data_IF_807042936459
#
_entry.id   IF_807042936459
#
_cell.length_a   1.000
_cell.length_b   1.000
_cell.length_c   1.000
_cell.angle_alpha   90.00
_cell.angle_beta   90.00
_cell.angle_gamma   90.00
#
_symmetry.space_group_name_H-M   'P 1'
#
loop_
_entity.id
_entity.type
_entity.pdbx_description
1 polymer ?
#
# COMPACT_ATOMS: atom_id res chain seq x y z
N UNK A 1 -0.81 -48.84 -42.75
CA UNK A 1 -1.54 -50.33 -42.76
C UNK A 1 -0.76 -50.71 -40.89
N UNK A 2 -1.34 -51.77 -40.58
CA UNK A 2 -0.97 -52.01 -39.12
C UNK A 2 -1.36 -50.98 -37.88
N UNK A 3 -1.81 -51.00 -37.17
CA UNK A 3 -1.93 -52.05 -36.16
C UNK A 3 -1.37 -52.60 -35.16
N UNK A 4 -1.20 -53.37 -34.28
CA UNK A 4 -2.70 -53.15 -33.28
C UNK A 4 -1.76 -53.95 -31.54
N UNK A 5 -2.46 -53.61 -30.36
CA UNK A 5 -3.68 -53.77 -30.26
C UNK A 5 -4.00 -53.09 -28.68
N UNK A 6 -4.72 -52.96 -27.89
CA UNK A 6 -4.68 -52.75 -26.25
C UNK A 6 -4.38 -51.84 -25.54
N UNK A 7 -4.40 -51.58 -24.41
CA UNK A 7 -5.23 -52.11 -23.00
C UNK A 7 -5.60 -51.28 -22.04
N UNK A 8 -6.12 -51.31 -21.28
CA UNK A 8 -7.81 -51.48 -20.87
C UNK A 8 -8.40 -51.17 -19.68
N UNK A 9 -9.28 -50.92 -20.05
CA UNK A 9 -10.54 -49.69 -19.26
C UNK A 9 -10.56 -50.57 -18.08
N UNK A 10 -11.43 -49.84 -16.59
CA UNK A 10 -11.55 -50.17 -15.18
C UNK A 10 -12.48 -49.28 -15.22
N UNK A 11 -14.01 -49.55 -14.72
CA UNK A 11 -14.99 -49.01 -14.00
C UNK A 11 -15.01 -49.48 -12.16
N UNK A 12 -15.21 -48.83 -12.06
CA UNK A 12 -16.14 -49.02 -10.27
C UNK A 12 -15.72 -47.12 -10.05
N UNK A 13 -16.94 -47.05 -9.23
CA UNK A 13 -18.53 -47.83 -8.71
C UNK A 13 -18.67 -45.76 -8.30
N UNK A 14 -20.00 -46.30 -8.19
CA UNK A 14 -21.20 -45.01 -7.87
C UNK A 14 -21.51 -45.35 -6.46
N UNK A 15 -21.28 -44.96 -5.36
CA UNK A 15 -22.05 -44.74 -3.96
C UNK A 15 -22.29 -43.47 -3.15
N UNK A 16 -23.65 -43.08 -3.03
CA UNK A 16 -23.33 -41.57 -2.48
C UNK A 16 -24.01 -41.50 -1.15
N UNK A 17 -23.41 -40.32 -0.51
CA UNK A 17 -23.06 -40.20 0.47
C UNK A 17 -23.69 -38.31 1.12
N UNK A 18 -24.36 -38.09 1.61
CA UNK A 18 -25.12 -36.46 1.88
C UNK A 18 -23.77 -36.04 2.86
N UNK A 19 -23.19 -35.35 2.47
CA UNK A 19 -22.04 -34.30 3.08
C UNK A 19 -22.53 -32.80 2.68
N UNK A 20 -22.69 -32.23 3.36
CA UNK A 20 -22.56 -30.43 2.79
C UNK A 20 -21.07 -30.03 3.55
N UNK A 21 -20.58 -29.31 2.81
CA UNK A 21 -19.38 -28.99 3.19
C UNK A 21 -19.84 -27.46 2.17
N UNK A 22 -19.01 -26.59 3.03
CA UNK A 22 -19.52 -25.23 2.60
C UNK A 22 -18.25 -24.58 2.06
N UNK A 23 -18.82 -24.16 0.52
CA UNK A 23 -17.69 -23.42 -0.84
C UNK A 23 -17.37 -22.38 -0.11
N UNK A 24 -15.51 -22.56 0.34
CA UNK A 24 -15.03 -20.99 0.32
C UNK A 24 -14.49 -20.69 -0.62
N UNK A 25 -14.98 -19.50 -1.23
CA UNK A 25 -14.50 -19.10 -2.70
C UNK A 25 -12.95 -18.69 -2.90
N UNK A 26 -11.92 -19.34 -3.44
CA UNK A 26 -10.43 -19.06 -3.41
C UNK A 26 -10.39 -17.75 -4.35
N UNK A 27 -8.91 -17.40 -3.10
CA UNK A 27 -8.77 -16.02 -3.72
C UNK A 27 -7.15 -16.88 -5.40
N UNK A 28 -7.15 -16.81 -6.41
CA UNK A 28 -6.66 -16.78 -7.44
C UNK A 28 -5.95 -15.54 -7.53
N UNK A 29 -4.62 -15.64 -7.48
CA UNK A 29 -3.27 -15.05 -8.32
C UNK A 29 -2.66 -15.84 -8.95
N UNK A 30 -2.41 -15.49 -10.16
CA UNK A 30 -1.58 -16.75 -10.93
C UNK A 30 -0.31 -15.92 -11.56
N UNK A 31 0.95 -15.88 -11.08
CA UNK A 31 2.01 -15.49 -11.46
C UNK A 31 2.94 -16.54 -12.03
N UNK A 32 2.94 -17.07 -12.98
CA UNK A 32 3.19 -18.38 -13.63
C UNK A 32 4.92 -18.10 -13.94
N UNK A 33 6.07 -18.29 -13.07
CA UNK A 33 7.26 -18.88 -13.18
C UNK A 33 7.44 -20.34 -13.99
N UNK A 34 8.98 -19.59 -15.32
CA UNK A 34 9.02 -20.44 -15.80
C UNK A 34 10.57 -20.95 -15.72
N UNK A 35 11.19 -22.01 -16.00
CA UNK A 35 12.15 -23.02 -15.49
C UNK A 35 13.55 -22.54 -15.46
N UNK A 36 14.69 -22.42 -14.63
CA UNK A 36 15.50 -21.83 -14.47
C UNK A 36 16.55 -22.71 -13.63
N UNK A 37 16.64 -23.90 -13.49
CA UNK A 37 17.25 -24.89 -13.13
C UNK A 37 18.93 -24.78 -13.00
N UNK A 38 19.65 -24.37 -11.73
CA UNK A 38 21.20 -24.49 -11.61
C UNK A 38 21.64 -25.54 -10.14
N UNK A 39 22.14 -26.06 -10.71
CA UNK A 39 22.26 -27.51 -9.61
C UNK A 39 23.74 -26.56 -9.13
N UNK A 40 24.14 -26.15 -8.11
CA UNK A 40 24.89 -26.13 -7.39
C UNK A 40 25.14 -27.97 -6.22
N UNK A 41 26.52 -27.85 -5.96
CA UNK A 41 26.86 -29.34 -5.78
C UNK A 41 26.63 -29.27 -4.24
N UNK A 42 26.49 -30.16 -3.81
CA UNK A 42 26.18 -30.23 -1.88
C UNK A 42 27.50 -30.69 -1.29
N UNK A 43 28.05 -29.60 -0.29
CA UNK A 43 28.68 -30.16 0.71
C UNK A 43 28.06 -30.01 2.10
N UNK A 44 27.97 -30.91 3.31
CA UNK A 44 27.21 -31.11 4.03
C UNK A 44 27.73 -30.44 5.39
N UNK A 45 26.89 -29.05 5.63
CA UNK A 45 27.59 -28.57 7.02
C UNK A 45 27.00 -28.59 7.97
N UNK A 46 26.90 -29.49 8.63
CA UNK A 46 25.75 -29.54 9.86
C UNK A 46 25.94 -28.29 10.63
N UNK A 47 24.64 -27.18 10.87
CA UNK A 47 24.79 -26.54 11.72
C UNK A 47 24.22 -26.88 13.01
N UNK A 48 25.27 -27.04 14.25
CA UNK A 48 24.00 -27.13 15.43
C UNK A 48 22.82 -26.12 15.75
N UNK A 49 21.94 -26.11 15.71
CA UNK A 49 20.89 -25.34 16.00
C UNK A 49 20.91 -25.03 17.50
N UNK A 50 21.89 -24.43 18.36
CA UNK A 50 21.34 -23.82 19.55
C UNK A 50 20.19 -23.39 19.64
N UNK A 51 19.24 -24.09 20.48
CA UNK A 51 17.51 -23.21 20.25
C UNK A 51 17.71 -22.16 21.22
N UNK A 52 17.26 -21.14 21.49
CA UNK A 52 17.23 -19.90 21.83
C UNK A 52 15.97 -18.99 21.51
N UNK A 53 14.86 -19.59 21.70
CA UNK A 53 13.68 -19.11 21.74
C UNK A 53 13.43 -17.74 22.08
N UNK A 54 14.07 -17.39 23.61
CA UNK A 54 14.11 -15.93 24.45
C UNK A 54 14.90 -15.20 23.55
N UNK A 55 15.62 -15.28 22.82
CA UNK A 55 16.33 -14.48 22.18
C UNK A 55 15.25 -13.47 20.65
N UNK A 56 14.50 -14.53 20.49
CA UNK A 56 13.90 -14.07 19.26
C UNK A 56 12.07 -13.19 20.16
N UNK A 57 11.98 -13.83 21.20
CA UNK A 57 10.97 -13.20 21.69
C UNK A 57 11.12 -11.99 22.34
N UNK A 58 12.17 -12.02 23.01
CA UNK A 58 12.70 -10.44 23.54
C UNK A 58 13.02 -9.33 22.59
N UNK A 59 13.71 -9.30 21.43
CA UNK A 59 13.84 -8.50 20.06
C UNK A 59 12.43 -8.57 20.05
N UNK A 60 11.46 -9.08 19.66
CA UNK A 60 10.12 -8.90 19.28
C UNK A 60 9.19 -7.81 20.42
N UNK A 61 9.13 -7.96 21.71
CA UNK A 61 8.65 -7.05 22.57
C UNK A 61 9.00 -5.95 22.50
N UNK A 62 10.80 -5.58 22.47
CA UNK A 62 11.12 -4.38 22.78
C UNK A 62 10.78 -3.74 21.35
N UNK A 63 10.56 -4.59 19.93
CA UNK A 63 10.31 -3.73 18.91
C UNK A 63 8.97 -3.72 18.62
N UNK A 64 8.43 -4.34 19.36
CA UNK A 64 6.08 -3.50 19.12
C UNK A 64 6.70 -2.21 20.11
N UNK A 65 6.91 -2.22 21.86
CA UNK A 65 6.97 -1.20 22.58
C UNK A 65 7.70 0.22 21.75
N UNK A 66 8.80 -0.19 21.15
CA UNK A 66 9.80 0.85 20.20
C UNK A 66 8.94 1.20 19.61
N UNK A 67 7.75 0.64 18.94
CA UNK A 67 7.37 1.48 17.88
C UNK A 67 6.68 2.93 18.22
N UNK A 68 7.48 3.61 18.10
CA UNK A 68 7.34 5.34 19.30
C UNK A 68 6.90 6.39 17.85
N UNK A 69 5.82 6.93 17.60
CA UNK A 69 6.05 7.61 15.85
C UNK A 69 6.78 9.13 16.13
N UNK A 70 7.69 9.26 15.12
CA UNK A 70 8.09 10.09 15.19
C UNK A 70 7.44 11.34 14.29
N UNK A 71 7.52 13.35 15.24
CA UNK A 71 7.07 14.10 13.93
C UNK A 71 7.91 15.30 14.23
N UNK A 72 8.05 15.58 12.91
CA UNK A 72 9.04 17.15 13.48
C UNK A 72 8.21 17.59 12.02
N UNK A 73 8.63 18.81 12.50
CA UNK A 73 8.00 20.27 11.86
C UNK A 73 9.15 20.72 10.67
N UNK A 74 8.58 21.34 9.78
CA UNK A 74 9.45 21.70 8.68
C UNK A 74 9.54 23.14 8.71
N UNK A 75 10.57 23.81 9.88
CA UNK A 75 10.60 25.31 9.66
C UNK A 75 11.26 25.86 8.69
N UNK A 76 11.79 25.40 7.62
CA UNK A 76 12.97 25.94 6.54
C UNK A 76 12.30 27.08 5.89
N UNK A 77 12.91 27.74 5.11
CA UNK A 77 12.69 29.10 4.80
C UNK A 77 13.08 28.99 3.05
N UNK A 78 13.92 27.56 2.96
CA UNK A 78 13.98 27.72 1.60
C UNK A 78 14.01 26.16 1.21
N UNK A 79 12.93 25.69 0.26
CA UNK A 79 13.28 23.94 -0.09
C UNK A 79 13.32 23.95 -1.76
N UNK A 80 14.61 22.87 -1.93
CA UNK A 80 14.76 22.24 -2.87
C UNK A 80 14.02 22.12 -4.21
N UNK A 81 13.81 22.16 -5.32
CA UNK A 81 13.12 21.54 -6.39
C UNK A 81 12.86 19.80 -6.74
N UNK A 82 12.20 19.38 -6.10
CA UNK A 82 12.24 17.83 -6.43
C UNK A 82 11.77 17.11 -7.69
N UNK A 83 11.36 18.45 -9.00
CA UNK A 83 11.32 17.99 -9.65
C UNK A 83 12.65 18.07 -10.54
N UNK A 84 13.68 18.90 -9.94
CA UNK A 84 14.94 19.01 -10.68
C UNK A 84 15.93 18.13 -10.31
N UNK A 85 15.93 17.54 -9.10
CA UNK A 85 16.14 16.12 -8.34
C UNK A 85 16.39 15.09 -9.18
N UNK A 86 14.45 14.81 -9.32
CA UNK A 86 14.34 13.60 -9.86
C UNK A 86 14.54 13.57 -10.88
N UNK A 87 14.74 14.81 -11.83
CA UNK A 87 15.07 14.67 -13.33
C UNK A 87 16.74 14.52 -13.62
N UNK A 88 17.68 14.89 -12.35
CA UNK A 88 19.22 15.31 -12.15
C UNK A 88 19.67 13.13 -12.25
N UNK A 89 19.00 12.68 -11.53
CA UNK A 89 18.76 11.09 -10.42
C UNK A 89 20.42 11.51 -9.57
N UNK A 90 20.46 12.25 -9.19
CA UNK A 90 20.12 12.12 -7.73
C UNK A 90 19.66 11.21 -6.35
N UNK A 91 19.56 10.12 -6.62
CA UNK A 91 18.49 9.66 -5.68
C UNK A 91 18.83 9.73 -4.27
N UNK A 92 19.99 10.24 -3.95
CA UNK A 92 20.42 10.37 -2.75
C UNK A 92 19.64 12.12 -1.92
N UNK A 93 20.43 13.09 -3.11
CA UNK A 93 19.67 14.33 -2.75
C UNK A 93 18.35 14.26 -3.03
N UNK A 94 17.41 13.94 -3.73
CA UNK A 94 15.99 13.15 -4.03
C UNK A 94 15.27 12.88 -2.77
N UNK A 95 16.13 11.63 -2.03
CA UNK A 95 15.69 11.16 -1.11
C UNK A 95 16.09 12.43 0.28
N UNK A 96 17.12 12.58 0.55
CA UNK A 96 16.94 14.06 1.42
C UNK A 96 15.83 14.77 1.34
N UNK A 97 15.62 15.19 0.26
CA UNK A 97 14.79 16.20 -0.22
C UNK A 97 13.01 16.09 0.52
N UNK A 98 12.65 14.40 0.29
CA UNK A 98 11.72 13.71 0.36
C UNK A 98 10.90 13.58 1.63
N UNK A 99 12.33 13.58 2.62
CA UNK A 99 12.09 13.40 4.23
C UNK A 99 12.60 14.65 5.01
N UNK A 100 13.24 15.72 4.39
CA UNK A 100 13.23 17.11 5.16
C UNK A 100 12.44 17.56 5.92
N UNK A 101 12.63 18.11 7.07
CA UNK A 101 13.97 18.22 7.44
C UNK A 101 15.03 17.01 8.72
N UNK A 102 14.34 15.91 8.00
CA UNK A 102 14.59 14.51 8.96
C UNK A 102 15.74 14.18 8.45
N UNK A 103 16.87 14.28 9.20
CA UNK A 103 18.00 13.78 8.30
C UNK A 103 18.02 12.30 7.66
N UNK A 104 18.76 12.20 6.70
CA UNK A 104 18.60 10.37 5.59
C UNK A 104 19.54 9.59 6.41
N UNK A 105 20.86 10.10 7.40
CA UNK A 105 21.49 9.11 7.80
C UNK A 105 20.77 8.43 9.01
N UNK A 106 20.04 9.25 9.61
CA UNK A 106 18.94 8.76 10.93
C UNK A 106 17.95 8.22 10.45
N UNK A 107 16.97 8.73 9.47
CA UNK A 107 15.71 7.91 8.86
C UNK A 107 16.50 6.43 8.54
N UNK A 108 17.32 6.35 8.10
CA UNK A 108 17.89 4.55 7.40
C UNK A 108 18.46 4.28 8.93
N UNK A 109 19.17 5.05 10.32
CA UNK A 109 19.61 3.76 11.04
C UNK A 109 18.46 3.83 12.20
N UNK A 110 17.47 5.11 12.38
CA UNK A 110 16.59 5.01 13.42
C UNK A 110 14.93 4.58 13.19
N UNK A 111 14.57 5.02 11.71
CA UNK A 111 13.28 5.28 11.21
C UNK A 111 12.67 4.05 10.72
N UNK A 112 13.53 3.67 9.97
CA UNK A 112 13.45 2.63 8.63
C UNK A 112 13.13 1.19 9.60
N UNK A 113 11.68 0.21 8.55
CA UNK A 113 11.68 -1.24 9.41
C UNK A 113 11.47 -0.33 11.10
N UNK A 114 10.89 0.40 11.99
CA UNK A 114 10.92 0.45 13.45
C UNK A 114 9.64 1.13 13.62
N UNK A 115 9.84 2.95 12.60
CA UNK A 115 8.69 3.46 13.52
C UNK A 115 8.37 4.37 12.64
N UNK A 116 6.57 4.72 12.53
CA UNK A 116 6.75 6.05 11.67
C UNK A 116 6.96 7.37 12.04
N UNK A 117 7.11 7.70 10.66
CA UNK A 117 7.77 8.92 10.99
C UNK A 117 6.51 9.98 10.31
N UNK A 118 6.53 11.45 11.11
CA UNK A 118 5.11 12.44 10.19
C UNK A 118 6.50 14.00 10.16
N UNK A 119 6.40 14.28 8.97
CA UNK A 119 6.48 15.79 8.52
C UNK A 119 5.52 16.61 8.47
N UNK A 120 6.02 17.36 9.11
CA UNK A 120 4.51 18.59 8.95
C UNK A 120 5.06 19.78 7.97
N UNK A 121 4.73 20.12 7.35
CA UNK A 121 4.62 21.33 5.97
C UNK A 121 3.65 21.93 5.92
N UNK A 122 2.32 21.53 6.14
CA UNK A 122 1.14 22.07 5.59
C UNK A 122 1.47 23.96 5.82
N UNK A 123 1.55 24.32 7.37
CA UNK A 123 2.01 25.88 7.39
C UNK A 123 2.50 26.23 6.89
N UNK A 124 4.11 25.93 6.45
CA UNK A 124 5.21 26.47 5.72
C UNK A 124 5.22 26.55 4.25
N UNK A 125 5.06 24.70 3.80
CA UNK A 125 5.26 24.71 2.50
C UNK A 125 4.05 23.87 1.87
N UNK A 126 3.21 24.49 1.98
CA UNK A 126 1.78 23.86 1.10
C UNK A 126 1.55 23.18 -0.32
N UNK A 127 2.71 23.97 -0.49
CA UNK A 127 2.77 24.10 -1.98
C UNK A 127 3.71 22.54 -2.88
N UNK A 128 4.55 21.96 -1.29
CA UNK A 128 5.56 20.95 -1.34
C UNK A 128 5.27 19.51 -2.53
N UNK A 129 4.65 19.14 -2.68
CA UNK A 129 3.90 18.29 -3.81
C UNK A 129 2.94 19.05 -4.65
N UNK A 130 2.94 19.82 -5.26
CA UNK A 130 2.67 20.51 -6.13
C UNK A 130 2.45 20.26 -7.77
N UNK A 131 1.91 19.54 -8.35
CA UNK A 131 2.12 19.35 -9.90
C UNK A 131 2.64 17.94 -10.20
N UNK A 132 2.86 17.17 -8.87
CA UNK A 132 3.58 15.50 -8.94
C UNK A 132 2.17 15.07 -9.72
N UNK A 133 1.22 15.45 -8.84
CA UNK A 133 -0.37 14.75 -9.21
C UNK A 133 -1.37 15.76 -8.71
N UNK A 134 -2.84 14.95 -9.43
CA UNK A 134 -3.73 15.96 -8.80
C UNK A 134 -4.99 15.08 -8.69
N UNK A 135 -6.31 15.77 -8.21
CA UNK A 135 -7.42 15.63 -8.78
C UNK A 135 -8.14 15.54 -10.27
N UNK A 136 -7.79 16.83 -10.79
CA UNK A 136 -7.79 17.06 -12.32
C UNK A 136 -7.09 15.35 -12.80
N UNK A 137 -6.02 15.05 -12.66
CA UNK A 137 -5.28 13.79 -13.12
C UNK A 137 -6.30 12.24 -13.15
N UNK A 138 -6.51 12.38 -11.84
CA UNK A 138 -7.44 11.29 -12.14
C UNK A 138 -9.03 11.66 -13.16
N UNK A 139 -9.26 12.50 -13.21
CA UNK A 139 -10.29 12.81 -14.25
C UNK A 139 -9.81 12.76 -15.37
N UNK A 140 -8.79 13.22 -16.35
CA UNK A 140 -7.94 13.46 -17.71
C UNK A 140 -7.77 11.63 -17.53
N UNK A 141 -7.23 10.85 -16.44
CA UNK A 141 -7.25 9.12 -16.64
C UNK A 141 -8.55 8.48 -17.27
N UNK A 142 -9.62 8.94 -16.21
CA UNK A 142 -10.76 7.79 -16.33
C UNK A 142 -11.28 8.63 -17.77
N UNK A 143 -10.90 9.60 -18.34
CA UNK A 143 -11.69 9.98 -19.52
C UNK A 143 -10.95 9.74 -20.63
N UNK A 144 -9.93 10.35 -21.02
CA UNK A 144 -8.69 10.58 -22.17
C UNK A 144 -8.17 8.81 -22.05
N UNK A 145 -7.60 8.10 -21.63
CA UNK A 145 -6.73 7.20 -21.36
C UNK A 145 -7.88 5.94 -21.51
N UNK A 146 -8.56 5.61 -19.93
CA UNK A 146 -9.68 4.59 -20.23
C UNK A 146 -9.86 3.50 -19.21
N UNK A 147 -9.76 3.42 -17.68
CA UNK A 147 -9.28 2.90 -16.78
C UNK A 147 -10.16 1.46 -16.50
N UNK A 148 -9.47 0.58 -16.39
CA UNK A 148 -10.22 -0.47 -15.87
C UNK A 148 -10.57 -0.49 -13.98
N UNK A 149 -11.61 -1.14 -13.90
CA UNK A 149 -11.62 -1.70 -12.48
C UNK A 149 -10.58 -3.10 -11.80
N UNK A 150 -9.83 -2.53 -11.18
CA UNK A 150 -8.51 -3.90 -10.55
C UNK A 150 -7.69 -3.46 -11.10
N UNK A 151 -7.61 -2.93 -12.11
CA UNK A 151 -6.18 -3.00 -12.96
C UNK A 151 -5.69 -1.58 -13.06
N UNK A 152 -6.38 -0.69 -12.91
CA UNK A 152 -6.35 0.86 -13.43
C UNK A 152 -7.05 1.56 -12.18
N UNK A 153 -7.89 0.94 -11.41
CA UNK A 153 -8.89 2.28 -10.96
C UNK A 153 -9.95 0.93 -10.04
N UNK A 154 -10.09 1.28 -8.56
CA UNK A 154 -10.94 0.76 -7.50
C UNK A 154 -11.65 1.90 -7.12
N UNK A 155 -12.95 1.53 -6.68
CA UNK A 155 -13.95 2.38 -5.87
C UNK A 155 -14.16 1.87 -4.75
N UNK A 156 -14.46 2.11 -3.49
CA UNK A 156 -14.91 1.50 -1.96
C UNK A 156 -15.05 2.73 -1.16
N UNK A 157 -15.66 2.07 0.10
CA UNK A 157 -16.52 2.51 1.02
C UNK A 157 -16.14 1.81 2.07
N UNK A 158 -15.92 2.23 3.66
CA UNK A 158 -16.28 1.55 4.99
C UNK A 158 -16.74 2.22 5.45
N UNK A 159 -17.85 1.89 5.87
CA UNK A 159 -19.26 1.96 6.83
C UNK A 159 -19.10 0.90 8.10
N UNK A 160 -18.08 0.43 8.92
CA UNK A 160 -18.09 -0.24 9.56
C UNK A 160 -17.35 -1.60 9.23
N UNK A 161 -17.84 -1.52 7.86
CA UNK A 161 -17.11 -2.88 7.05
C UNK A 161 -17.17 -2.37 5.77
N UNK A 162 -15.74 -2.60 4.94
CA UNK A 162 -15.08 -2.16 3.53
C UNK A 162 -15.91 -2.79 2.32
N UNK A 163 -16.59 -1.98 1.60
CA UNK A 163 -17.20 -2.85 0.62
C UNK A 163 -15.91 -1.67 -1.05
N UNK A 164 -16.46 -2.78 -2.11
CA UNK A 164 -16.06 -2.50 -2.98
C UNK A 164 -16.50 -2.06 -4.29
N UNK A 165 -16.79 -1.17 -5.35
CA UNK A 165 -18.03 -0.91 -5.95
C UNK A 165 -17.45 -0.65 -7.70
N UNK A 166 -16.28 -1.87 -7.74
CA UNK A 166 -16.47 -2.07 -9.63
C UNK A 166 -17.32 -2.58 -10.44
N UNK A 167 -18.07 -1.79 -10.53
CA UNK A 167 -19.19 -2.02 -11.43
C UNK A 167 -19.62 -1.30 -11.91
N UNK A 168 -19.94 -1.06 -13.00
CA UNK A 168 -20.93 0.52 -13.22
C UNK A 168 -22.75 -0.12 -13.35
N UNK A 169 -23.54 1.30 -13.16
CA UNK A 169 -24.79 1.20 -12.79
C UNK A 169 -25.48 0.07 -13.76
N UNK A 170 -24.91 0.29 -15.13
CA UNK A 170 -25.28 -1.02 -16.42
C UNK A 170 -25.10 -2.37 -15.91
N UNK A 171 -24.32 -2.42 -14.53
CA UNK A 171 -24.09 -4.21 -14.33
C UNK A 171 -22.19 -4.76 -15.15
N UNK A 172 -22.06 -3.47 -16.11
CA UNK A 172 -20.94 -3.96 -16.80
C UNK A 172 -19.66 -3.56 -15.53
N UNK A 173 -18.60 -4.37 -15.87
CA UNK A 173 -17.39 -4.14 -14.91
C UNK A 173 -15.95 -4.62 -15.07
N UNK A 174 -16.14 -4.19 -16.75
CA UNK A 174 -14.39 -3.96 -17.53
C UNK A 174 -13.82 -2.91 -16.95
N UNK A 175 -14.33 -2.06 -17.82
CA UNK A 175 -13.91 -0.59 -17.81
C UNK A 175 -14.91 0.39 -16.98
N UNK A 176 -13.98 1.49 -16.24
CA UNK A 176 -14.41 2.29 -15.03
C UNK A 176 -15.25 3.41 -16.38
N UNK A 177 -16.51 3.41 -16.01
CA UNK A 177 -17.50 4.70 -16.95
C UNK A 177 -16.86 5.86 -16.02
N UNK A 178 -16.42 7.15 -16.91
CA UNK A 178 -16.05 8.06 -15.35
C UNK A 178 -16.78 8.78 -14.93
N UNK A 179 -18.07 8.99 -15.06
CA UNK A 179 -19.62 9.51 -14.20
C UNK A 179 -19.92 8.84 -13.41
N UNK A 180 -19.89 7.35 -13.54
CA UNK A 180 -20.51 6.35 -12.43
C UNK A 180 -19.69 6.87 -11.19
N UNK A 181 -18.12 6.92 -11.51
CA UNK A 181 -17.00 6.43 -10.72
C UNK A 181 -16.86 7.88 -9.84
N UNK A 182 -17.03 9.25 -10.78
CA UNK A 182 -17.63 10.64 -10.31
C UNK A 182 -19.42 10.57 -9.02
N UNK A 183 -19.96 9.89 -9.80
CA UNK A 183 -20.84 9.76 -8.94
C UNK A 183 -21.17 9.09 -7.46
N UNK A 184 -20.36 7.86 -7.58
CA UNK A 184 -20.10 7.60 -6.59
C UNK A 184 -19.11 8.00 -5.59
N UNK A 185 -18.27 9.18 -5.88
CA UNK A 185 -17.34 9.59 -5.41
C UNK A 185 -18.44 11.09 -4.67
N UNK A 186 -18.89 12.13 -5.84
CA UNK A 186 -20.24 12.95 -4.88
C UNK A 186 -21.24 12.25 -4.77
N UNK A 187 -21.89 11.48 -5.08
CA UNK A 187 -23.28 10.97 -4.11
C UNK A 187 -23.43 9.95 -3.17
N UNK A 188 -22.32 9.04 -3.06
CA UNK A 188 -22.21 7.93 -2.60
C UNK A 188 -21.51 7.78 -1.43
N UNK A 189 -19.96 8.53 -1.25
CA UNK A 189 -19.50 8.79 -0.37
C UNK A 189 -18.21 7.82 -0.57
N UNK A 190 -17.45 7.20 -1.66
CA UNK A 190 -16.89 6.14 -2.04
C UNK A 190 -15.65 7.17 -2.02
N UNK A 191 -14.52 6.29 -1.60
CA UNK A 191 -12.79 6.78 -2.41
C UNK A 191 -12.67 6.13 -3.59
N UNK A 192 -11.81 6.86 -4.54
CA UNK A 192 -11.09 6.46 -5.52
C UNK A 192 -9.64 6.15 -5.01
N UNK A 193 -9.28 4.63 -5.79
CA UNK A 193 -8.23 4.39 -5.87
C UNK A 193 -7.03 4.02 -7.17
N UNK A 194 -6.09 5.31 -7.53
CA UNK A 194 -5.68 4.74 -8.92
C UNK A 194 -4.60 3.91 -8.43
N UNK A 195 -4.65 2.58 -9.58
CA UNK A 195 -3.61 1.59 -9.21
C UNK A 195 -2.42 2.01 -10.71
N UNK A 196 -1.34 2.09 -10.27
CA UNK A 196 0.07 3.00 -10.88
C UNK A 196 0.06 3.61 -11.63
N UNK A 197 -0.49 4.40 -11.13
CA UNK A 197 -0.10 6.30 -12.15
C UNK A 197 0.31 6.58 -12.53
N UNK A 198 1.65 6.42 -12.60
CA UNK A 198 3.15 6.51 -13.29
C UNK A 198 3.18 6.36 -14.20
N UNK A 199 2.23 5.09 -14.98
CA UNK A 199 1.97 4.47 -16.45
C UNK A 199 1.20 5.63 -17.20
N UNK A 200 1.00 6.65 -16.43
CA UNK A 200 0.61 7.84 -17.49
C UNK A 200 1.02 9.52 -17.40
N UNK A 201 1.63 9.59 -16.14
CA UNK A 201 2.16 10.51 -15.34
C UNK A 201 3.86 10.76 -15.24
N UNK A 202 4.78 11.33 -16.10
CA UNK A 202 6.01 11.68 -15.93
C UNK A 202 6.65 11.98 -14.84
N UNK A 203 5.95 12.81 -14.06
CA UNK A 203 6.12 13.19 -12.60
C UNK A 203 6.22 12.23 -11.30
N UNK A 204 5.45 11.07 -11.50
CA UNK A 204 5.64 10.46 -10.84
C UNK A 204 5.92 9.09 -11.15
N UNK A 205 6.74 9.21 -12.31
CA UNK A 205 7.41 8.26 -13.46
C UNK A 205 8.59 8.49 -12.33
N UNK A 206 9.60 10.14 -12.82
CA UNK A 206 10.54 10.23 -12.22
C UNK A 206 10.50 10.17 -10.53
N UNK A 207 9.60 10.68 -9.84
CA UNK A 207 10.03 10.21 -8.45
C UNK A 207 10.46 9.01 -8.43
N UNK A 208 9.19 8.09 -8.78
CA UNK A 208 9.58 6.19 -8.49
C UNK A 208 10.59 6.28 -9.02
N UNK A 209 11.54 5.97 -9.98
CA UNK A 209 12.71 5.93 -10.94
C UNK A 209 14.18 6.22 -9.50
N UNK A 210 13.83 7.91 -9.02
CA UNK A 210 14.55 8.42 -8.12
C UNK A 210 14.62 7.43 -7.43
N UNK A 211 14.07 7.21 -6.17
CA UNK A 211 13.82 6.24 -5.34
C UNK A 211 14.31 4.57 -5.46
N UNK A 212 13.33 4.04 -6.50
CA UNK A 212 13.99 2.91 -7.22
C UNK A 212 15.57 2.54 -6.77
N UNK A 213 16.01 4.08 -7.54
CA UNK A 213 17.67 3.80 -7.53
C UNK A 213 18.49 3.85 -6.49
N UNK A 214 17.75 4.79 -5.27
CA UNK A 214 18.36 4.69 -4.32
C UNK A 214 17.98 3.50 -3.35
N UNK A 215 16.91 2.91 -3.25
CA UNK A 215 16.19 1.57 -2.82
C UNK A 215 17.02 0.48 -3.23
N UNK A 216 17.17 0.58 -4.32
CA UNK A 216 17.65 -0.83 -5.29
C UNK A 216 16.60 -2.38 -5.23
N UNK A 217 15.20 -1.50 -4.82
CA UNK A 217 14.33 -2.17 -5.18
C UNK A 217 13.58 -1.69 -6.05
N UNK A 218 12.30 -2.30 -6.29
CA UNK A 218 10.75 -1.90 -7.47
C UNK A 218 10.11 -0.73 -6.30
N UNK A 219 9.86 0.44 -6.81
CA UNK A 219 9.12 1.21 -5.79
C UNK A 219 8.06 1.43 -6.98
N UNK A 220 6.92 1.05 -6.04
CA UNK A 220 4.90 1.35 -6.99
C UNK A 220 3.92 2.77 -6.05
N UNK A 221 3.89 3.03 -7.01
CA UNK A 221 2.75 4.11 -5.75
C UNK A 221 1.22 3.76 -6.48
N UNK A 222 0.33 4.06 -5.66
CA UNK A 222 -1.00 4.34 -5.41
C UNK A 222 -1.79 5.27 -5.16
N UNK A 223 -2.53 6.26 -5.80
CA UNK A 223 -2.98 7.80 -5.41
C UNK A 223 -4.89 7.30 -4.46
N UNK A 224 -5.01 8.10 -3.36
CA UNK A 224 -6.25 7.53 -2.88
C UNK A 224 -7.17 9.35 -2.89
N UNK A 225 -8.20 9.53 -3.30
CA UNK A 225 -9.01 10.31 -3.42
C UNK A 225 -10.07 10.08 -2.71
N UNK A 226 -10.40 11.13 -1.60
CA UNK A 226 -11.46 10.69 -0.95
C UNK A 226 -12.03 12.18 -0.15
N UNK A 227 -14.08 11.27 -0.89
CA UNK A 227 -14.72 13.19 -0.39
C UNK A 227 -14.39 13.12 1.36
N UNK A 228 -15.12 14.46 1.40
CA UNK A 228 -15.19 14.36 2.97
C UNK A 228 -16.22 14.02 3.77
N UNK A 229 -15.69 13.98 4.99
CA UNK A 229 -16.78 13.07 6.05
C UNK A 229 -16.54 11.76 5.37
N UNK A 230 -15.54 11.15 5.27
CA UNK A 230 -15.78 9.51 4.63
C UNK A 230 -14.62 8.80 4.89
N UNK A 231 -14.39 7.32 4.80
CA UNK A 231 -13.53 6.77 4.71
C UNK A 231 -13.37 5.73 3.67
N UNK A 232 -12.80 5.75 3.34
CA UNK A 232 -12.48 4.47 1.53
C UNK A 232 -12.02 2.78 2.40
N UNK A 233 -11.27 2.67 2.97
CA UNK A 233 -10.80 1.64 3.87
C UNK A 233 -11.05 1.40 5.19
N UNK A 234 -11.09 -0.10 5.37
CA UNK A 234 -10.63 -0.71 7.01
C UNK A 234 -9.60 -0.54 7.35
N UNK A 235 -9.49 -0.76 8.75
CA UNK A 235 -8.27 -0.56 9.25
C UNK A 235 -7.58 -2.19 8.67
N UNK A 236 -6.31 -2.03 8.39
CA UNK A 236 -5.19 -3.13 7.68
C UNK A 236 -3.45 -2.57 8.10
N UNK A 237 -2.79 -3.55 7.88
CA UNK A 237 -1.65 -2.93 7.19
C UNK A 237 -1.30 -3.52 5.78
N UNK A 238 -0.25 -2.82 5.16
CA UNK A 238 0.23 -3.91 3.79
C UNK A 238 1.74 -4.10 4.22
N UNK A 239 2.20 -5.15 3.54
CA UNK A 239 3.71 -5.63 3.33
C UNK A 239 4.84 -4.90 2.48
N UNK A 240 4.53 -3.31 2.32
CA UNK A 240 5.44 -2.72 1.82
C UNK A 240 5.83 -1.72 2.67
N UNK A 241 7.02 -1.04 2.85
CA UNK A 241 6.93 0.52 3.16
C UNK A 241 6.63 1.48 2.68
N UNK A 242 5.63 1.85 3.12
CA UNK A 242 4.95 3.00 2.64
C UNK A 242 5.67 4.53 3.07
N UNK A 243 5.40 5.29 1.79
CA UNK A 243 5.85 6.59 2.16
C UNK A 243 4.14 7.49 1.39
N UNK A 244 4.04 8.01 2.41
CA UNK A 244 2.43 9.01 1.95
C UNK A 244 2.70 10.46 2.03
N UNK A 245 2.45 10.99 0.73
CA UNK A 245 2.46 11.92 0.38
C UNK A 245 1.32 13.13 0.45
N UNK A 246 0.62 13.98 0.69
CA UNK A 246 -0.46 14.26 1.09
C UNK A 246 -0.36 15.86 0.28
N UNK A 247 -1.45 15.35 -0.85
CA UNK A 247 -1.48 16.26 -2.13
C UNK A 247 -2.78 17.52 -2.36
N UNK A 248 -3.65 17.30 -1.53
CA UNK A 248 -4.21 18.03 -1.56
C UNK A 248 -5.63 17.94 -0.05
N UNK A 249 -6.37 18.95 0.26
CA UNK A 249 -7.11 18.37 1.02
C UNK A 249 -5.87 18.00 2.51
N UNK A 250 -7.16 17.15 3.27
CA UNK A 250 -6.88 16.78 4.56
C UNK A 250 -7.27 15.61 5.36
N UNK A 251 -6.65 14.82 5.59
CA UNK A 251 -6.37 13.41 5.75
C UNK A 251 -6.74 13.11 7.81
N UNK A 252 -7.46 12.72 8.47
CA UNK A 252 -7.09 12.10 9.74
C UNK A 252 -6.60 10.98 10.16
N UNK A 253 -5.69 10.67 10.17
CA UNK A 253 -4.86 9.37 10.49
C UNK A 253 -5.11 8.65 12.05
N UNK A 254 -4.91 7.46 11.81
CA UNK A 254 -4.93 6.21 13.05
C UNK A 254 -3.69 5.34 13.11
N UNK A 255 -2.59 5.51 13.74
CA UNK A 255 -1.85 4.35 13.51
C UNK A 255 -1.53 3.60 14.81
N UNK A 256 -1.43 2.05 14.63
CA UNK A 256 -1.60 1.05 15.55
C UNK A 256 -0.19 0.35 15.81
N UNK A 257 0.28 0.03 16.89
CA UNK A 257 1.07 -1.03 16.63
C UNK A 257 0.95 -2.14 15.94
N UNK A 258 1.87 -3.55 15.48
CA UNK A 258 1.81 -4.80 15.51
C UNK A 258 1.17 -5.53 16.48
N UNK A 259 -0.06 -6.47 16.85
CA UNK A 259 -0.90 -6.78 17.91
C UNK A 259 0.47 -7.61 18.74
N UNK A 260 0.91 -8.40 18.14
CA UNK A 260 1.73 -9.64 18.76
C UNK A 260 3.13 -9.64 17.41
N UNK A 261 4.49 -10.38 18.20
CA UNK A 261 5.26 -10.55 17.78
C UNK A 261 5.38 -10.94 16.22
N UNK A 262 4.77 -11.49 15.76
CA UNK A 262 4.64 -12.49 14.44
C UNK A 262 3.80 -11.58 13.21
N UNK A 263 3.43 -10.21 13.66
CA UNK A 263 2.91 -9.18 13.03
C UNK A 263 3.49 -8.07 13.00
N UNK A 264 4.82 -8.28 13.47
CA UNK A 264 6.30 -7.53 12.93
C UNK A 264 7.01 -7.65 11.94
N UNK A 265 6.76 -6.75 11.08
CA UNK A 265 7.90 -6.35 9.66
C UNK A 265 7.13 -7.55 8.76
N UNK A 266 5.95 -7.84 8.06
CA UNK A 266 5.28 -9.19 7.70
C UNK A 266 5.44 -8.77 6.46
N UNK A 267 5.43 -10.63 6.10
CA UNK A 267 5.70 -10.57 4.45
C UNK A 267 4.74 -10.09 3.09
N UNK A 268 3.40 -10.24 4.22
CA UNK A 268 1.84 -9.96 3.46
C UNK A 268 1.13 -9.39 4.15
N UNK A 269 0.38 -8.73 3.36
CA UNK A 269 -0.75 -7.59 3.47
C UNK A 269 -1.79 -8.30 4.60
N UNK A 270 -2.46 -7.52 5.26
CA UNK A 270 -3.52 -8.12 6.65
C UNK A 270 -4.67 -8.39 5.77
N UNK A 271 -5.56 -9.00 6.75
CA UNK A 271 -7.19 -8.86 6.69
C UNK A 271 -7.49 -7.87 7.11
N UNK A 272 -8.87 -7.49 6.16
CA UNK A 272 -9.55 -5.93 6.46
C UNK A 272 -10.01 -6.01 8.11
N UNK A 273 -9.29 -5.28 9.14
CA UNK A 273 -10.04 -5.47 10.54
C UNK A 273 -10.98 -5.04 11.17
N UNK A 274 -11.86 -5.29 12.01
CA UNK A 274 -12.55 -4.42 12.64
C UNK A 274 -12.48 -3.82 13.65
N UNK A 275 -12.91 -2.55 14.48
CA UNK A 275 -12.48 -1.74 15.20
C UNK A 275 -12.06 -2.15 16.68
N UNK A 276 -12.82 -3.16 16.64
CA UNK A 276 -12.69 -4.19 18.40
C UNK A 276 -10.99 -5.04 18.08
N UNK A 277 -10.67 -5.13 16.85
CA UNK A 277 -9.37 -6.36 16.70
C UNK A 277 -8.18 -5.52 16.86
N UNK A 278 -8.45 -4.18 16.50
CA UNK A 278 -6.92 -3.22 16.83
C UNK A 278 -6.44 -2.38 18.03
N UNK A 279 -7.44 -2.46 19.23
CA UNK A 279 -6.90 -1.63 20.12
C UNK A 279 -6.61 0.10 20.13
N UNK A 280 -6.09 0.48 20.91
CA UNK A 280 -5.38 1.92 21.20
C UNK A 280 -4.23 2.52 19.64
N UNK A 281 -4.49 3.84 19.55
CA UNK A 281 -3.57 4.25 18.62
C UNK A 281 -2.60 4.59 19.23
N UNK A 282 -1.37 4.71 18.68
CA UNK A 282 -0.06 4.85 19.12
C UNK A 282 0.13 6.46 18.43
N UNK A 283 -0.47 6.79 17.37
CA UNK A 283 -0.75 8.31 16.66
C UNK A 283 -2.01 8.48 16.60
N UNK A 284 -2.50 9.62 16.63
CA UNK A 284 -3.90 10.31 15.69
C UNK A 284 -3.23 11.63 15.19
N UNK A 285 -3.17 11.75 14.09
CA UNK A 285 -2.75 12.45 13.38
C UNK A 285 -3.49 13.66 12.13
N UNK A 286 -3.89 14.99 12.08
CA UNK A 286 -4.27 14.96 11.00
C UNK A 286 -2.98 15.55 9.88
N UNK A 287 -2.41 15.13 8.77
CA UNK A 287 -2.30 15.36 7.60
C UNK A 287 -2.92 16.10 6.56
N UNK A 288 -2.21 17.76 5.75
CA UNK A 288 -2.53 18.59 4.94
C UNK A 288 -1.70 18.53 3.82
N UNK A 289 -1.34 19.64 3.09
CA UNK A 289 -1.11 19.55 1.96
C UNK A 289 0.90 19.54 1.97
N UNK A 290 1.20 18.75 1.31
CA UNK A 290 3.05 19.26 1.34
C UNK A 290 3.41 18.05 2.67
N UNK A 291 2.60 17.22 3.19
CA UNK A 291 2.82 16.63 4.97
C UNK A 291 3.59 15.21 4.34
N UNK A 292 4.23 14.71 4.81
CA UNK A 292 4.98 13.50 4.27
C UNK A 292 4.40 12.71 5.73
N UNK A 293 3.97 10.99 6.06
CA UNK A 293 3.72 10.29 6.80
C UNK A 293 4.17 8.77 6.17
N UNK A 294 5.67 8.79 6.79
CA UNK A 294 6.39 6.84 6.77
C UNK A 294 5.29 6.44 7.57
N UNK A 295 5.17 4.95 6.51
CA UNK A 295 4.74 3.51 7.35
C UNK A 295 5.71 2.45 7.54
N UNK A 296 5.95 1.80 8.37
CA UNK A 296 6.82 0.50 8.46
C UNK A 296 5.87 -0.46 8.08
N UNK A 297 6.07 -1.45 7.46
CA UNK A 297 4.86 -2.67 6.78
C UNK A 297 4.97 -3.06 8.45
N UNK A 298 3.46 -3.92 8.53
CA UNK A 298 2.61 -4.23 9.67
C UNK A 298 2.14 -3.18 10.50
N UNK A 299 2.31 -2.13 10.29
CA UNK A 299 1.77 -1.25 11.15
C UNK A 299 0.33 -0.90 10.96
N UNK A 300 -0.42 -0.98 11.44
CA UNK A 300 -1.88 -0.85 11.12
C UNK A 300 -2.31 0.05 11.37
N UNK A 301 -3.10 0.71 9.83
CA UNK A 301 -3.19 2.47 9.56
C UNK A 301 -4.94 1.76 9.38
N UNK A 302 -5.27 3.27 9.85
CA UNK A 302 -6.92 4.02 9.25
C UNK A 302 -7.03 5.26 8.82
N UNK A 303 -7.46 5.70 8.05
CA UNK A 303 -7.14 6.75 7.91
C UNK A 303 -8.89 7.81 7.19
N UNK A 304 -9.05 9.01 7.48
CA UNK A 304 -10.40 9.76 7.27
C UNK A 304 -10.68 10.77 6.75
N UNK A 305 -11.49 11.38 5.66
CA UNK A 305 -11.11 12.85 5.30
C UNK A 305 -12.23 13.26 6.47
N UNK A 306 -12.00 14.37 6.89
CA UNK A 306 -12.86 15.36 7.96
C UNK A 306 -13.81 15.84 7.41
N UNK A 307 -14.89 16.47 7.74
CA UNK A 307 -16.04 16.85 7.46
C UNK A 307 -16.04 17.57 6.54
N UNK A 308 -14.98 18.91 6.30
CA UNK A 308 -15.15 20.24 5.69
C UNK A 308 -14.17 19.94 4.50
N UNK A 309 -13.31 18.99 3.88
CA UNK A 309 -12.68 18.46 3.16
C UNK A 309 -12.03 17.35 2.29
N UNK A 310 -12.34 17.22 1.20
CA UNK A 310 -11.57 16.07 0.91
C UNK A 310 -10.22 15.90 1.18
N UNK A 311 -9.47 14.48 0.21
CA UNK A 311 -8.07 14.49 0.82
C UNK A 311 -7.96 13.19 -0.57
#
# INVERSE_FOLDING_TARGET
MAGCEGCKKRKVGDEGGEGKAAAVPAAEDDSGCVDGQVCCAGGDFELEDEEGDDGAEAFNEAYIEGVLPVVVNDDRSEVADGFALAAERDSTAFMEWLIAPFPLDRFVGEVWERQPLVVKREDTHPDYYKGWFSTQEIDRLLREVGMKYKYNVDVTSYKGKRDTHNANYDGTTRMADPEVVWKRYKEEACSIRMLHPQRWCDPLWKMLAAMERYWNCSVGCNTYLTPANSQGFSPHWDDIEAIVLQIEGRKSWKLYRPRSPEEALPRYSSGNFEQDDIGEPILEVDIGPGDLLYLPRGVIHQAVSPPDTHS
#
